data_IF_907502450918
#
_entry.id   IF_907502450918
#
_cell.length_a   1.000
_cell.length_b   1.000
_cell.length_c   1.000
_cell.angle_alpha   90.00
_cell.angle_beta   90.00
_cell.angle_gamma   90.00
#
_symmetry.space_group_name_H-M   'P 1'
#
loop_
_entity.id
_entity.type
_entity.pdbx_description
1 polymer ?
#
# COMPACT_ATOMS: atom_id res chain seq x y z
N UNK A 1 9.34 5.07 -3.98
CA UNK A 1 8.27 5.82 -5.45
C UNK A 1 7.52 5.07 -5.43
N UNK A 2 6.08 5.80 -5.72
CA UNK A 2 4.67 4.84 -5.99
C UNK A 2 4.85 4.41 -7.16
N UNK A 3 5.50 4.49 -8.06
CA UNK A 3 5.63 3.73 -9.67
C UNK A 3 6.58 2.39 -9.28
N UNK A 4 6.67 2.26 -8.23
CA UNK A 4 7.33 0.93 -7.82
C UNK A 4 6.25 -0.11 -6.94
N UNK A 5 5.74 1.23 -6.33
CA UNK A 5 4.05 0.29 -5.11
C UNK A 5 3.31 -0.51 -6.06
N UNK A 6 2.95 0.58 -7.31
CA UNK A 6 2.12 -0.05 -8.64
C UNK A 6 2.62 -1.13 -9.46
N UNK A 7 3.69 -1.39 -9.26
CA UNK A 7 4.33 -2.33 -10.28
C UNK A 7 4.24 -3.80 -9.11
N UNK A 8 4.18 -3.58 -8.02
CA UNK A 8 3.90 -4.55 -7.04
C UNK A 8 3.02 -4.88 -6.36
N UNK A 9 1.91 -3.75 -6.67
CA UNK A 9 0.70 -4.10 -6.32
C UNK A 9 0.20 -4.83 -7.61
N UNK A 10 -0.16 -4.32 -8.62
CA UNK A 10 -0.53 -4.86 -9.94
C UNK A 10 -0.03 -6.31 -10.79
N UNK A 11 1.07 -6.35 -10.07
CA UNK A 11 2.26 -7.17 -10.96
C UNK A 11 3.12 -7.05 -11.75
N UNK A 12 2.55 -5.76 -12.87
CA UNK A 12 3.60 -5.27 -13.99
C UNK A 12 5.05 -4.76 -13.50
N UNK A 13 5.39 -4.70 -14.78
CA UNK A 13 7.37 -4.45 -14.64
C UNK A 13 7.04 -2.91 -15.31
N UNK A 14 8.24 -2.43 -14.65
CA UNK A 14 8.66 -0.86 -14.67
C UNK A 14 9.73 -1.30 -15.95
N UNK A 15 9.03 -0.72 -17.34
CA UNK A 15 9.95 -0.42 -18.23
C UNK A 15 10.10 1.15 -19.07
N UNK A 16 11.14 0.91 -19.21
CA UNK A 16 12.01 2.65 -19.69
C UNK A 16 12.00 2.77 -21.07
N UNK A 17 11.59 1.96 -21.69
CA UNK A 17 11.56 2.19 -23.49
C UNK A 17 10.16 1.95 -23.74
N UNK A 18 9.13 2.39 -24.58
CA UNK A 18 8.05 1.93 -24.85
C UNK A 18 8.01 0.60 -25.93
N UNK A 19 9.10 0.81 -26.28
CA UNK A 19 9.56 -0.46 -27.52
C UNK A 19 10.07 -1.63 -27.10
N UNK A 20 10.21 -1.71 -25.55
CA UNK A 20 10.93 -3.38 -24.94
C UNK A 20 9.03 -3.75 -24.04
N UNK A 21 8.40 -2.76 -24.01
CA UNK A 21 7.46 -3.01 -23.50
C UNK A 21 6.10 -4.52 -24.38
N UNK A 22 6.25 -5.54 -23.67
CA UNK A 22 5.39 -6.70 -23.80
C UNK A 22 3.87 -7.19 -23.53
N UNK A 23 3.47 -7.63 -23.41
CA UNK A 23 1.84 -8.23 -22.76
C UNK A 23 2.14 -8.56 -21.57
N UNK A 24 3.65 -9.16 -21.04
CA UNK A 24 3.99 -9.98 -19.89
C UNK A 24 4.27 -9.13 -19.52
N UNK A 25 4.77 -7.74 -19.52
CA UNK A 25 4.93 -6.70 -18.74
C UNK A 25 3.85 -5.83 -18.25
N UNK A 26 2.44 -6.16 -18.46
CA UNK A 26 1.58 -5.21 -18.06
C UNK A 26 1.25 -6.22 -16.79
N UNK A 27 0.53 -4.84 -15.64
CA UNK A 27 -0.22 -5.45 -14.23
C UNK A 27 -1.82 -5.82 -14.44
N UNK A 28 -2.44 -6.32 -13.71
CA UNK A 28 -3.74 -6.71 -13.53
C UNK A 28 -4.66 -5.93 -12.07
N UNK A 29 -5.38 -5.18 -12.53
CA UNK A 29 -6.31 -4.53 -10.95
C UNK A 29 -8.05 -4.68 -11.24
N UNK A 30 -8.83 -5.20 -10.71
CA UNK A 30 -10.39 -5.36 -10.86
C UNK A 30 -10.51 -3.87 -10.94
N UNK A 31 -10.55 -2.83 -10.44
CA UNK A 31 -10.73 -1.68 -10.61
C UNK A 31 -9.99 -0.21 -10.70
N UNK A 32 -9.91 0.34 -11.83
CA UNK A 32 -9.35 1.70 -11.50
C UNK A 32 -10.51 3.09 -11.72
N UNK A 33 -10.51 3.59 -10.55
CA UNK A 33 -11.21 4.91 -10.50
C UNK A 33 -10.72 5.93 -9.96
N UNK A 34 -10.91 7.29 -10.44
CA UNK A 34 -10.51 8.50 -10.05
C UNK A 34 -11.96 8.94 -8.84
N UNK A 35 -11.09 8.98 -7.81
CA UNK A 35 -12.38 9.23 -6.72
C UNK A 35 -11.71 10.75 -6.01
N UNK A 36 -12.47 12.25 -5.87
CA UNK A 36 -12.10 13.29 -4.95
C UNK A 36 -12.22 12.74 -3.54
N UNK A 37 -11.22 13.31 -3.23
CA UNK A 37 -11.30 12.90 -1.28
C UNK A 37 -11.25 14.28 -0.88
N UNK A 38 -11.41 15.50 0.06
CA UNK A 38 -11.23 15.94 0.31
C UNK A 38 -11.41 17.35 -1.01
N UNK A 39 -10.49 18.29 -0.82
CA UNK A 39 -10.14 18.78 -2.22
C UNK A 39 -9.26 18.30 -3.16
N UNK A 40 -8.98 17.15 -3.30
CA UNK A 40 -7.52 16.48 -3.94
C UNK A 40 -8.35 15.31 -5.05
N UNK A 41 -8.44 15.03 -6.22
CA UNK A 41 -8.00 13.80 -7.02
C UNK A 41 -7.61 12.98 -6.81
N UNK A 42 -7.88 11.24 -6.48
CA UNK A 42 -6.91 10.67 -6.17
C UNK A 42 -7.13 9.84 -6.95
N UNK A 43 -6.22 8.78 -7.76
CA UNK A 43 -6.47 7.55 -8.50
C UNK A 43 -6.49 6.15 -7.69
N UNK A 44 -7.61 5.45 -7.36
CA UNK A 44 -7.63 4.45 -6.76
C UNK A 44 -7.32 3.10 -7.38
N UNK A 45 -6.29 2.67 -7.35
CA UNK A 45 -6.16 1.06 -8.52
C UNK A 45 -6.33 -0.19 -7.16
N UNK A 46 -7.39 -1.23 -7.13
CA UNK A 46 -7.89 -1.72 -6.33
C UNK A 46 -8.74 -3.43 -7.18
N UNK A 47 -8.25 -4.38 -6.00
CA UNK A 47 -8.83 -5.62 -6.31
C UNK A 47 -7.57 -6.23 -7.21
N UNK A 48 -6.62 -6.34 -6.63
CA UNK A 48 -5.03 -6.20 -7.45
C UNK A 48 -5.07 -8.18 -7.22
N UNK A 49 -4.89 -9.11 -7.34
CA UNK A 49 -5.35 -10.53 -7.49
C UNK A 49 -4.33 -11.00 -6.09
N UNK A 50 -3.02 -10.48 -6.37
CA UNK A 50 -1.96 -10.59 -5.25
C UNK A 50 -0.82 -9.69 -4.93
N UNK A 51 -1.47 -8.44 -3.95
CA UNK A 51 -0.48 -7.17 -3.88
C UNK A 51 0.40 -7.74 -3.13
N UNK A 52 1.30 -7.29 -3.32
CA UNK A 52 3.28 -7.13 -2.74
C UNK A 52 3.35 -5.84 -2.46
N UNK A 53 2.69 -5.37 -2.48
CA UNK A 53 2.01 -3.67 -1.67
C UNK A 53 0.88 -3.02 -1.94
N UNK A 54 0.50 -2.36 -0.63
CA UNK A 54 -0.64 -2.09 -0.31
C UNK A 54 -0.73 -0.57 0.09
N UNK A 55 -1.76 0.17 -0.09
CA UNK A 55 -2.22 1.30 0.68
C UNK A 55 -3.23 1.73 1.54
N UNK A 56 -2.66 2.20 2.51
CA UNK A 56 -3.90 2.93 3.37
C UNK A 56 -3.80 4.61 3.79
N UNK A 57 -5.54 4.68 3.09
CA UNK A 57 -5.35 6.17 3.82
C UNK A 57 -6.43 6.16 4.40
N UNK A 58 -5.07 7.26 5.02
CA UNK A 58 -5.99 7.73 6.61
C UNK A 58 -6.48 9.14 6.82
N UNK A 59 -7.53 9.89 7.19
CA UNK A 59 -7.69 10.99 7.21
C UNK A 59 -8.12 10.70 8.83
N UNK A 60 -8.41 12.57 8.79
CA UNK A 60 -8.51 12.72 10.01
C UNK A 60 -8.92 14.56 10.21
N UNK A 61 -9.45 15.00 11.59
CA UNK A 61 -9.61 16.41 11.54
C UNK A 61 -8.68 17.52 11.72
N UNK A 62 -7.36 17.20 12.34
CA UNK A 62 -5.92 17.36 12.11
C UNK A 62 -4.77 17.11 11.94
N UNK A 63 -4.01 17.77 11.32
CA UNK A 63 -2.04 16.88 10.94
C UNK A 63 -2.13 16.04 12.22
N UNK A 64 -1.98 16.66 13.51
CA UNK A 64 -1.52 15.97 14.39
C UNK A 64 -2.20 14.53 14.84
N UNK A 65 -3.60 14.63 14.61
CA UNK A 65 -4.02 13.40 14.61
C UNK A 65 -3.97 12.44 13.75
N UNK A 66 -3.72 12.62 12.30
CA UNK A 66 -3.45 11.94 11.23
C UNK A 66 -2.09 11.58 11.52
N UNK A 67 -1.16 12.25 11.97
CA UNK A 67 0.25 11.78 12.13
C UNK A 67 0.24 11.01 13.38
N UNK A 68 -0.46 10.63 14.55
CA UNK A 68 -0.37 10.21 15.49
C UNK A 68 -1.32 8.92 14.89
N UNK A 69 -1.97 8.55 14.11
CA UNK A 69 -2.89 7.26 13.68
C UNK A 69 -1.63 6.76 12.75
N UNK A 70 -1.11 7.54 11.59
CA UNK A 70 0.78 6.76 11.30
C UNK A 70 1.19 6.21 11.80
N UNK A 71 1.48 6.86 13.03
CA UNK A 71 2.46 6.23 13.73
C UNK A 71 1.90 4.76 14.73
N UNK A 72 0.70 5.20 14.83
CA UNK A 72 0.08 3.84 15.95
C UNK A 72 0.16 2.72 14.82
N UNK A 73 -0.36 3.29 13.68
CA UNK A 73 -0.66 1.95 12.58
C UNK A 73 0.52 1.43 12.12
N UNK A 74 1.78 2.35 12.14
CA UNK A 74 3.17 1.60 11.50
C UNK A 74 3.21 0.56 12.84
N UNK A 75 3.45 0.81 14.40
CA UNK A 75 4.14 0.03 15.24
C UNK A 75 3.11 -1.37 15.24
N UNK A 76 1.77 -0.77 15.22
CA UNK A 76 0.92 -2.12 15.15
C UNK A 76 1.45 -2.83 14.10
N UNK A 77 1.88 -2.37 12.92
CA UNK A 77 2.18 -3.13 11.91
C UNK A 77 3.67 -4.02 11.57
N UNK A 78 4.69 -3.43 12.59
CA UNK A 78 5.79 -3.80 13.54
C UNK A 78 5.58 -5.38 14.29
N UNK A 79 4.65 -5.03 15.23
CA UNK A 79 4.37 -5.79 16.04
C UNK A 79 3.84 -7.14 15.05
N UNK A 80 2.50 -7.42 14.37
CA UNK A 80 2.20 -8.40 13.77
C UNK A 80 3.44 -8.94 12.80
N UNK A 81 3.94 -8.03 11.96
CA UNK A 81 5.40 -8.89 11.54
C UNK A 81 6.32 -9.79 12.04
N UNK A 82 6.60 -9.21 13.48
CA UNK A 82 7.37 -9.83 14.44
C UNK A 82 6.85 -10.92 14.72
N UNK A 83 5.79 -11.45 15.23
CA UNK A 83 4.88 -12.11 15.90
C UNK A 83 4.71 -13.50 14.26
N UNK A 84 4.53 -12.88 13.21
CA UNK A 84 4.84 -13.24 12.02
C UNK A 84 5.98 -14.37 11.96
N UNK A 85 7.07 -13.77 11.76
CA UNK A 85 8.44 -13.73 11.90
C UNK A 85 8.92 -15.02 12.76
N UNK A 86 9.05 -14.69 14.29
CA UNK A 86 9.39 -15.11 15.34
C UNK A 86 8.30 -16.21 15.72
N UNK A 87 7.05 -16.04 15.39
CA UNK A 87 5.92 -17.27 16.26
C UNK A 87 5.65 -17.46 17.41
N UNK A 88 6.25 -16.35 18.52
CA UNK A 88 6.40 -16.38 19.56
C UNK A 88 5.81 -15.05 20.55
N UNK A 89 5.02 -15.32 21.69
CA UNK A 89 5.06 -13.72 22.20
C UNK A 89 5.12 -14.13 23.44
N UNK A 90 5.66 -13.21 24.59
CA UNK A 90 5.94 -12.98 26.08
C UNK A 90 4.65 -12.24 26.91
N UNK A 91 3.99 -12.08 28.01
CA UNK A 91 3.24 -11.47 28.69
C UNK A 91 3.92 -9.87 29.07
N UNK A 92 3.40 -9.21 28.85
CA UNK A 92 4.38 -7.80 28.58
C UNK A 92 3.52 -7.25 30.25
N UNK A 93 3.59 -5.80 30.12
CA UNK A 93 3.13 -5.32 31.79
C UNK A 93 4.25 -5.56 32.97
N UNK A 94 5.44 -5.75 32.86
CA UNK A 94 6.60 -5.82 33.85
C UNK A 94 5.73 -7.12 34.85
#
# INVERSE_FOLDING_TARGET
SDLQKLARATGGKIVSSLQDLSATDLGAAAKVEERKVGDDHMTFVTGCKNPRSVSILIRGGTEHVTQEVERSLQDALKVVSSVIEDGVVCPGGG
#
